data_IF_894664417847
#
_entry.id   IF_894664417847
#
_cell.length_a   1.000
_cell.length_b   1.000
_cell.length_c   1.000
_cell.angle_alpha   90.00
_cell.angle_beta   90.00
_cell.angle_gamma   90.00
#
_symmetry.space_group_name_H-M   'P 1'
#
loop_
_entity.id
_entity.type
_entity.pdbx_description
1 polymer ?
#
# COMPACT_ATOMS: atom_id res chain seq x y z
N UNK A 1 6.53 6.74 -33.58
CA UNK A 1 6.70 7.09 -32.27
C UNK A 1 6.37 5.69 -31.38
N UNK A 2 7.62 5.96 -30.62
CA UNK A 2 7.93 5.36 -29.61
C UNK A 2 6.45 4.89 -28.45
N UNK A 3 6.02 3.46 -28.63
CA UNK A 3 4.69 3.73 -27.38
C UNK A 3 5.36 3.96 -26.01
N UNK A 4 4.50 4.44 -24.89
CA UNK A 4 4.88 4.67 -24.14
C UNK A 4 5.16 3.65 -22.56
N UNK A 5 5.42 1.68 -23.69
CA UNK A 5 5.54 0.89 -22.99
C UNK A 5 6.93 0.35 -23.30
N UNK A 6 7.16 0.98 -24.67
CA UNK A 6 8.60 0.55 -25.63
C UNK A 6 9.60 1.48 -24.73
N UNK A 7 9.12 2.71 -24.17
CA UNK A 7 10.29 3.54 -23.50
C UNK A 7 10.61 3.39 -21.94
N UNK A 8 9.43 2.57 -21.11
CA UNK A 8 9.48 2.14 -19.90
C UNK A 8 10.37 0.77 -20.16
N UNK A 9 10.70 0.05 -21.50
CA UNK A 9 10.96 -1.34 -21.13
C UNK A 9 12.11 -0.74 -21.62
N UNK A 10 12.86 0.22 -22.36
CA UNK A 10 14.24 0.23 -22.72
C UNK A 10 14.57 1.34 -21.36
N UNK A 11 13.78 2.01 -20.55
CA UNK A 11 14.95 2.60 -19.32
C UNK A 11 15.02 1.30 -18.29
N UNK A 12 13.83 0.44 -18.08
CA UNK A 12 14.49 -0.77 -17.30
C UNK A 12 15.63 -1.79 -17.65
N UNK A 13 15.42 -1.96 -19.09
CA UNK A 13 16.37 -2.34 -19.60
C UNK A 13 18.04 -2.21 -19.06
N UNK A 14 17.78 -0.39 -19.57
CA UNK A 14 19.18 0.22 -19.19
C UNK A 14 19.42 0.34 -18.02
N UNK A 15 18.68 0.28 -16.71
CA UNK A 15 18.74 0.13 -15.12
C UNK A 15 19.75 -1.41 -14.96
N UNK A 16 18.48 -2.37 -15.44
CA UNK A 16 19.04 -3.88 -15.32
C UNK A 16 20.22 -3.72 -15.50
N UNK A 17 21.10 -3.16 -16.71
CA UNK A 17 22.50 -2.99 -17.49
C UNK A 17 23.79 -2.88 -16.21
N UNK A 18 23.67 -1.77 -16.26
CA UNK A 18 23.80 -0.61 -15.20
C UNK A 18 24.12 -1.33 -13.90
N UNK A 19 23.05 -2.57 -13.68
CA UNK A 19 23.19 -3.00 -12.04
C UNK A 19 23.11 -4.43 -11.93
N UNK A 20 23.70 -4.95 -10.31
CA UNK A 20 23.43 -5.73 -10.05
C UNK A 20 21.83 -6.79 -10.34
N UNK A 21 20.90 -6.08 -10.77
CA UNK A 21 19.61 -6.64 -10.59
C UNK A 21 18.75 -6.70 -12.10
N UNK A 22 18.16 -7.88 -11.99
CA UNK A 22 16.91 -8.24 -12.90
C UNK A 22 15.97 -7.04 -13.26
N UNK A 23 15.19 -7.36 -14.69
CA UNK A 23 14.54 -6.61 -14.94
C UNK A 23 12.99 -7.08 -14.46
N UNK A 24 12.75 -7.76 -13.92
CA UNK A 24 12.21 -8.33 -13.27
C UNK A 24 11.89 -7.85 -11.74
N UNK A 25 13.29 -7.71 -10.84
CA UNK A 25 13.34 -7.54 -9.80
C UNK A 25 13.34 -6.09 -9.44
N UNK A 26 13.43 -5.39 -10.89
CA UNK A 26 13.69 -3.72 -10.68
C UNK A 26 11.92 -3.35 -10.74
N UNK A 27 11.31 -3.94 -11.64
CA UNK A 27 9.46 -3.92 -11.99
C UNK A 27 9.10 -4.39 -10.49
N UNK A 28 9.65 -5.26 -9.78
CA UNK A 28 8.98 -5.39 -8.11
C UNK A 28 9.07 -4.25 -7.40
N UNK A 29 10.38 -4.25 -7.47
CA UNK A 29 10.70 -2.81 -6.34
C UNK A 29 9.84 -1.42 -7.08
N UNK A 30 9.33 -1.42 -7.84
CA UNK A 30 8.81 0.11 -8.69
C UNK A 30 7.07 -0.64 -7.67
N UNK A 31 6.96 -1.53 -8.19
CA UNK A 31 5.26 -1.96 -7.51
C UNK A 31 5.65 -1.26 -6.03
N UNK A 32 6.53 -2.44 -5.53
CA UNK A 32 6.74 -1.73 -4.23
C UNK A 32 6.62 -0.80 -3.48
N UNK A 33 7.60 -0.24 -4.44
CA UNK A 33 7.45 1.72 -3.91
C UNK A 33 6.22 2.16 -3.97
N UNK A 34 5.74 2.42 -5.32
CA UNK A 34 4.40 2.77 -5.54
C UNK A 34 3.30 2.29 -4.58
N UNK A 35 3.23 1.22 -4.28
CA UNK A 35 2.31 1.04 -3.29
C UNK A 35 2.64 1.36 -2.43
N UNK A 36 3.88 1.34 -1.46
CA UNK A 36 3.68 2.32 -0.11
C UNK A 36 3.67 3.42 -0.16
N UNK A 37 4.28 4.41 -1.59
CA UNK A 37 3.63 5.99 -1.46
C UNK A 37 2.00 5.73 -1.32
N UNK A 38 1.42 5.00 -1.95
CA UNK A 38 -0.04 5.29 -1.51
C UNK A 38 -0.61 4.81 -0.58
N UNK A 39 -0.10 3.67 0.43
CA UNK A 39 -0.35 3.40 1.84
C UNK A 39 0.09 4.60 2.45
N UNK A 40 1.01 5.60 2.01
CA UNK A 40 1.58 6.64 3.01
C UNK A 40 0.39 7.44 3.13
N UNK A 41 -0.22 8.05 1.82
CA UNK A 41 -0.90 9.12 0.86
C UNK A 41 -2.47 8.78 2.15
N UNK A 42 -2.70 7.71 1.92
CA UNK A 42 -3.82 6.86 3.02
C UNK A 42 -4.28 6.99 4.29
N UNK A 43 -2.36 6.40 4.65
CA UNK A 43 -2.65 6.94 5.99
C UNK A 43 -2.74 7.95 6.48
N UNK A 44 -1.76 9.26 5.97
CA UNK A 44 -2.29 10.56 6.36
C UNK A 44 -3.63 11.00 6.08
N UNK A 45 -4.31 10.46 5.38
CA UNK A 45 -5.86 10.86 5.79
C UNK A 45 -6.91 10.03 6.78
N UNK A 46 -6.79 8.39 6.93
CA UNK A 46 -6.96 7.86 7.53
C UNK A 46 -6.52 8.82 8.98
N UNK A 47 -5.53 8.94 9.18
CA UNK A 47 -4.88 9.33 10.76
C UNK A 47 -5.30 10.91 11.17
N UNK A 48 -6.32 11.57 9.98
CA UNK A 48 -6.79 13.11 9.52
C UNK A 48 -8.14 12.68 9.98
N UNK A 49 -9.31 11.20 10.25
CA UNK A 49 -10.08 11.41 10.37
C UNK A 49 -10.81 11.23 9.25
N UNK A 50 -10.64 11.51 7.74
CA UNK A 50 -10.69 11.85 6.43
C UNK A 50 -11.47 10.98 5.73
N UNK A 51 -10.88 9.48 5.95
CA UNK A 51 -10.94 8.50 5.28
C UNK A 51 -11.54 7.05 6.55
N UNK A 52 -12.70 6.79 6.75
CA UNK A 52 -12.43 5.33 7.18
C UNK A 52 -11.63 4.12 6.50
N UNK A 53 -11.60 3.01 7.09
CA UNK A 53 -10.90 1.89 6.53
C UNK A 53 -11.66 1.26 5.60
N UNK A 54 -12.65 1.39 5.68
CA UNK A 54 -13.15 1.01 3.94
C UNK A 54 -12.71 1.54 2.99
N UNK A 55 -12.75 2.92 2.93
CA UNK A 55 -12.37 3.67 1.97
C UNK A 55 -10.87 3.31 1.53
N UNK A 56 -9.95 3.13 2.75
CA UNK A 56 -8.33 2.73 2.55
C UNK A 56 -8.48 2.11 1.90
N UNK A 57 -9.18 0.81 2.19
CA UNK A 57 -9.28 -0.34 1.63
C UNK A 57 -9.34 -0.58 0.11
N UNK A 58 -10.79 -0.40 -0.17
CA UNK A 58 -10.81 -0.06 -1.99
C UNK A 58 -9.96 0.50 -2.30
N UNK A 59 -9.62 1.43 -2.06
CA UNK A 59 -8.22 2.65 -2.75
C UNK A 59 -6.97 2.06 -3.14
N UNK A 60 -6.50 0.94 -2.01
CA UNK A 60 -5.24 0.32 -1.77
C UNK A 60 -5.38 -1.14 -2.42
N UNK A 61 -6.83 -1.89 -2.65
CA UNK A 61 -6.98 -3.02 -3.59
C UNK A 61 -7.17 -3.88 -2.57
N UNK A 62 -6.45 -3.72 -1.41
CA UNK A 62 -6.41 -4.86 -0.20
C UNK A 62 -7.17 -5.01 0.63
N UNK A 63 -7.25 -6.18 1.41
CA UNK A 63 -8.42 -6.35 2.55
C UNK A 63 -8.21 -5.69 3.63
N UNK A 64 -9.17 -5.63 4.38
CA UNK A 64 -9.02 -4.77 5.64
C UNK A 64 -8.23 -5.67 6.83
N UNK A 65 -7.88 -6.92 6.41
CA UNK A 65 -6.98 -7.30 7.36
C UNK A 65 -5.35 -7.12 6.98
N UNK A 66 -5.39 -7.17 6.02
CA UNK A 66 -3.80 -6.45 5.16
C UNK A 66 -3.88 -4.99 5.65
N UNK A 67 -4.53 -4.02 5.64
CA UNK A 67 -4.39 -3.64 5.92
C UNK A 67 -4.29 -3.19 8.13
N UNK A 68 -5.05 -3.93 8.52
CA UNK A 68 -4.52 -3.69 9.82
C UNK A 68 -3.26 -4.25 10.40
N UNK A 69 -2.88 -4.87 9.28
CA UNK A 69 -1.39 -5.87 9.72
C UNK A 69 -0.73 -4.65 8.99
N UNK A 70 -0.50 -3.65 8.41
CA UNK A 70 0.01 -2.27 7.97
C UNK A 70 -0.14 -1.30 9.03
N UNK A 71 -1.22 -1.07 9.99
CA UNK A 71 -1.38 -0.35 10.88
C UNK A 71 -0.15 -0.56 12.08
N UNK A 72 -0.66 -1.85 12.30
CA UNK A 72 0.36 -2.92 13.51
C UNK A 72 2.08 -2.62 13.10
N UNK A 73 2.32 -2.76 11.60
CA UNK A 73 3.94 -2.80 11.56
C UNK A 73 4.36 -1.35 11.83
N UNK A 74 3.25 -0.35 11.61
CA UNK A 74 3.59 1.06 11.38
C UNK A 74 3.42 1.65 13.07
N UNK A 75 2.89 0.98 14.33
CA UNK A 75 2.81 1.17 15.35
C UNK A 75 1.52 2.26 15.30
N UNK A 76 0.57 2.42 15.06
CA UNK A 76 -0.35 3.16 14.68
C UNK A 76 -1.61 3.05 15.25
N UNK A 77 -2.25 3.14 16.71
CA UNK A 77 -3.28 3.03 16.96
C UNK A 77 -4.45 2.78 16.50
N UNK A 78 -5.31 2.22 16.45
CA UNK A 78 -6.66 1.79 15.54
C UNK A 78 -7.73 0.70 16.74
N UNK A 79 -8.63 1.10 17.03
CA UNK A 79 -10.01 0.35 17.71
C UNK A 79 -10.36 -0.87 16.59
N UNK A 80 -9.69 -2.21 17.40
CA UNK A 80 -9.85 -3.38 17.05
C UNK A 80 -11.14 -3.55 17.76
N UNK A 81 -12.39 -4.07 16.95
CA UNK A 81 -13.89 -3.70 16.98
C UNK A 81 -14.08 -5.04 17.88
N UNK A 82 -13.88 -4.98 18.98
CA UNK A 82 -13.94 -5.95 20.40
C UNK A 82 -15.64 -6.64 19.81
N UNK A 83 -16.03 -7.49 19.56
CA UNK A 83 -17.51 -7.95 19.18
C UNK A 83 -18.20 -8.29 20.71
N UNK A 84 -17.26 -8.08 21.79
CA UNK A 84 -17.71 -8.54 23.54
C UNK A 84 -17.28 -6.98 23.80
N UNK A 85 -18.41 -6.24 24.06
CA UNK A 85 -19.29 -4.97 24.32
C UNK A 85 -20.36 -5.64 24.13
N UNK A 86 -20.34 -6.83 25.91
CA UNK A 86 -21.36 -7.62 26.53
C UNK A 86 -22.16 -6.23 26.52
N UNK A 87 -24.02 -6.60 26.34
CA UNK A 87 -24.60 -6.26 27.24
C UNK A 87 -24.20 -5.74 28.35
N UNK A 88 -24.45 -4.03 28.68
CA UNK A 88 -24.67 -3.89 30.53
C UNK A 88 -26.28 -3.45 30.43
N UNK A 89 -27.06 -4.56 31.17
CA UNK A 89 -28.00 -4.59 31.46
C UNK A 89 -28.13 -4.23 32.88
N UNK A 90 -28.29 -2.45 33.17
CA UNK A 90 -28.87 -2.01 34.70
C UNK A 90 -29.40 -1.05 34.59
#
# INVERSE_FOLDING_TARGET
>A
MKSKLSIIKAEIDNYASDSNLTELQIVDKLKDYYFNKKVNENLKLYKKGKKKVSEVTKDLKISPRKFYAILEKKNISYTKYNKNKEESPS
#
